data_IF_031028923805
#
_entry.id   IF_031028923805
#
_cell.length_a   1.000
_cell.length_b   1.000
_cell.length_c   1.000
_cell.angle_alpha   90.00
_cell.angle_beta   90.00
_cell.angle_gamma   90.00
#
_symmetry.space_group_name_H-M   'P 1'
#
loop_
_entity.id
_entity.type
_entity.pdbx_description
1 polymer ?
#
# COMPACT_ATOMS: atom_id res chain seq x y z
N UNK A 1 -16.14 10.01 8.58
CA UNK A 1 -16.29 10.62 6.98
C UNK A 1 -16.19 9.87 5.74
N UNK A 2 -17.11 9.56 5.09
CA UNK A 2 -16.84 9.45 3.45
C UNK A 2 -17.27 10.35 2.39
N UNK A 3 -16.10 10.66 1.60
CA UNK A 3 -16.11 11.67 0.25
C UNK A 3 -15.96 10.82 -0.49
N UNK A 4 -15.97 11.35 -1.74
CA UNK A 4 -15.90 10.26 -3.38
C UNK A 4 -15.45 11.59 -4.05
N UNK A 5 -14.41 11.10 -5.07
CA UNK A 5 -14.02 12.19 -6.20
C UNK A 5 -15.54 12.22 -6.96
N UNK A 6 -15.21 13.32 -8.35
CA UNK A 6 -16.26 14.00 -9.01
C UNK A 6 -15.77 13.84 -10.32
N UNK A 7 -14.72 12.95 -10.98
CA UNK A 7 -14.03 13.01 -11.95
C UNK A 7 -15.23 12.60 -12.80
N UNK A 8 -15.25 12.83 -14.38
CA UNK A 8 -16.03 11.90 -15.40
C UNK A 8 -16.14 10.29 -15.40
N UNK A 9 -15.18 10.21 -15.04
CA UNK A 9 -15.31 8.41 -14.82
C UNK A 9 -14.12 7.90 -13.62
N UNK A 10 -14.15 6.87 -13.05
CA UNK A 10 -12.71 6.15 -12.35
C UNK A 10 -12.62 7.16 -11.09
N UNK A 11 -13.70 7.38 -10.37
CA UNK A 11 -13.78 7.93 -9.15
C UNK A 11 -13.87 6.77 -8.15
N UNK A 12 -12.65 7.47 -7.08
CA UNK A 12 -12.20 6.64 -5.93
C UNK A 12 -12.91 7.05 -4.36
N UNK A 13 -13.20 6.58 -3.65
CA UNK A 13 -13.81 6.77 -2.45
C UNK A 13 -12.66 7.72 -1.25
N UNK A 14 -12.67 8.41 -0.53
CA UNK A 14 -11.83 8.77 0.41
C UNK A 14 -12.69 9.06 1.87
N UNK A 15 -12.11 7.75 2.86
CA UNK A 15 -12.39 7.20 3.68
C UNK A 15 -11.67 8.22 5.10
N UNK A 16 -12.33 8.97 6.07
CA UNK A 16 -11.37 10.09 6.81
C UNK A 16 -12.20 9.29 8.15
N UNK A 17 -12.01 8.79 8.97
CA UNK A 17 -12.46 8.48 10.01
C UNK A 17 -11.44 7.84 11.27
N UNK A 18 -11.51 8.07 12.69
CA UNK A 18 -10.46 6.87 13.41
C UNK A 18 -10.62 5.15 13.30
N UNK A 19 -9.75 5.00 13.26
CA UNK A 19 -9.50 3.45 12.76
C UNK A 19 -9.82 2.88 11.60
N UNK A 20 -9.96 4.47 11.03
CA UNK A 20 -10.27 3.42 8.93
C UNK A 20 -9.06 2.26 8.58
N UNK A 21 -8.30 2.26 9.50
CA UNK A 21 -7.66 1.26 8.54
C UNK A 21 -8.04 -0.36 8.89
N UNK A 22 -9.22 -0.05 9.61
CA UNK A 22 -9.89 -1.26 9.85
C UNK A 22 -10.66 -2.21 8.67
N UNK A 23 -11.07 -1.13 7.64
CA UNK A 23 -11.48 -0.75 6.32
C UNK A 23 -10.77 -1.78 5.66
N UNK A 24 -9.49 -1.70 5.44
CA UNK A 24 -8.53 -1.84 4.31
C UNK A 24 -8.93 -3.66 4.06
N UNK A 25 -9.05 -4.47 4.91
CA UNK A 25 -9.16 -5.56 4.04
C UNK A 25 -10.11 -5.83 3.25
N UNK A 26 -11.32 -5.05 3.71
CA UNK A 26 -12.67 -5.24 2.19
C UNK A 26 -12.34 -5.00 1.02
N UNK A 27 -11.18 -3.35 1.73
CA UNK A 27 -11.07 -3.27 0.19
C UNK A 27 -9.63 -3.65 -0.70
N UNK A 28 -8.86 -4.71 -0.19
CA UNK A 28 -8.00 -4.96 -1.08
C UNK A 28 -8.49 -6.88 -0.89
N UNK A 29 -9.42 -7.15 -0.83
CA UNK A 29 -9.63 -8.65 -0.98
C UNK A 29 -10.02 -9.16 -2.31
N UNK A 30 -10.48 -8.33 -3.50
CA UNK A 30 -10.32 -8.99 -4.64
C UNK A 30 -9.24 -8.70 -5.28
N UNK A 31 -7.97 -8.61 -5.35
CA UNK A 31 -6.38 -8.38 -5.80
C UNK A 31 -5.74 -9.71 -5.52
N UNK A 32 -5.38 -10.18 -6.37
CA UNK A 32 -4.55 -11.59 -6.31
C UNK A 32 -3.33 -10.95 -5.21
N UNK A 33 -2.84 -9.94 -5.82
CA UNK A 33 -1.80 -9.98 -5.24
C UNK A 33 -1.74 -8.22 -4.64
N UNK A 34 -0.97 -8.42 -3.24
CA UNK A 34 -0.60 -6.96 -2.58
C UNK A 34 0.06 -6.92 -1.87
N UNK A 35 1.27 -5.77 -2.52
CA UNK A 35 2.65 -4.82 -1.88
C UNK A 35 2.23 -3.88 -1.09
N UNK A 36 2.64 -4.02 0.03
CA UNK A 36 2.32 -2.95 1.01
C UNK A 36 3.88 -2.16 0.61
N UNK A 37 4.20 -1.09 0.15
CA UNK A 37 4.90 0.13 0.23
C UNK A 37 5.02 0.81 2.01
N UNK A 38 5.82 1.08 2.41
CA UNK A 38 6.41 1.53 3.91
C UNK A 38 7.48 2.46 4.05
N UNK A 39 7.00 3.48 4.40
CA UNK A 39 8.44 4.82 4.79
C UNK A 39 8.40 3.76 6.09
N UNK A 40 9.86 4.14 6.15
CA UNK A 40 10.74 3.56 6.92
C UNK A 40 10.22 3.90 8.75
N UNK A 41 10.12 5.06 8.55
CA UNK A 41 10.08 5.82 9.86
C UNK A 41 8.49 5.44 10.40
N UNK A 42 7.85 5.51 9.32
CA UNK A 42 6.09 4.81 9.65
C UNK A 42 5.76 3.49 9.95
N UNK A 43 7.34 2.50 9.45
CA UNK A 43 7.09 0.92 9.72
C UNK A 43 7.79 1.08 11.02
N UNK A 44 8.82 1.65 11.88
CA UNK A 44 9.14 1.45 12.99
C UNK A 44 8.04 1.90 13.78
N UNK A 45 7.37 3.04 14.02
CA UNK A 45 6.41 3.85 14.92
C UNK A 45 5.48 3.04 14.79
N UNK A 46 4.74 1.83 13.76
CA UNK A 46 3.71 1.53 13.68
C UNK A 46 3.96 -0.39 13.45
N UNK A 47 5.21 -0.51 13.42
CA UNK A 47 5.15 -2.17 12.95
C UNK A 47 4.00 -3.10 13.75
N UNK A 48 3.67 -3.15 14.74
CA UNK A 48 2.77 -3.87 15.49
C UNK A 48 1.62 -4.14 14.05
N UNK A 49 1.17 -2.79 14.53
CA UNK A 49 -0.27 -2.70 13.51
C UNK A 49 0.15 -3.27 11.69
N UNK A 50 1.35 -2.86 11.37
CA UNK A 50 1.14 -3.44 10.06
C UNK A 50 2.16 -5.02 9.91
N UNK A 51 2.40 -4.96 10.67
CA UNK A 51 3.08 -6.46 10.57
C UNK A 51 2.11 -7.40 10.44
N UNK A 52 1.00 -7.25 11.36
CA UNK A 52 -0.30 -8.08 12.04
C UNK A 52 -1.33 -7.94 10.68
N UNK A 53 -1.38 -7.33 10.14
CA UNK A 53 -1.90 -6.97 8.31
C UNK A 53 -1.53 -7.64 7.44
N UNK A 54 -0.14 -7.64 7.28
CA UNK A 54 0.63 -8.66 6.22
C UNK A 54 0.74 -9.14 7.12
N UNK A 55 1.45 -10.06 8.00
CA UNK A 55 1.52 -11.93 8.38
C UNK A 55 -0.15 -12.33 8.01
N UNK A 56 -1.27 -11.33 8.29
CA UNK A 56 -2.58 -12.04 8.24
C UNK A 56 -2.87 -12.72 7.03
N UNK A 57 -2.50 -11.65 5.82
CA UNK A 57 -2.96 -11.94 4.76
C UNK A 57 -2.05 -12.20 3.77
N UNK A 58 -0.40 -12.89 4.33
CA UNK A 58 0.50 -13.42 3.73
C UNK A 58 0.91 -11.94 2.48
N UNK A 59 0.81 -10.90 2.45
CA UNK A 59 1.49 -10.08 2.14
C UNK A 59 2.85 -9.62 1.72
N UNK A 60 3.85 -9.24 0.88
CA UNK A 60 4.87 -8.59 0.74
C UNK A 60 5.21 -7.05 1.46
N UNK A 61 6.26 -6.97 2.12
CA UNK A 61 5.87 -5.43 2.70
C UNK A 61 7.15 -4.85 1.67
N UNK A 62 7.66 -3.60 1.21
CA UNK A 62 8.44 -3.22 1.39
C UNK A 62 8.54 -1.62 1.90
N UNK A 63 9.74 -2.06 2.70
CA UNK A 63 10.08 -0.79 3.29
C UNK A 63 10.73 -0.08 2.65
N UNK A 64 10.87 1.54 2.10
CA UNK A 64 10.93 2.34 1.73
C UNK A 64 11.88 3.25 2.61
N UNK A 65 12.93 4.02 1.51
CA UNK A 65 13.46 5.64 2.11
C UNK A 65 12.72 6.61 2.87
N UNK A 66 12.66 7.08 3.95
CA UNK A 66 11.06 8.13 4.78
C UNK A 66 11.75 9.53 3.70
N UNK A 67 10.44 9.92 3.75
CA UNK A 67 9.83 11.57 3.09
C UNK A 67 10.76 11.62 1.79
N UNK A 68 10.93 12.53 1.53
CA UNK A 68 11.78 12.90 -0.01
C UNK A 68 12.72 11.84 -0.59
N UNK A 69 13.27 11.45 -0.30
CA UNK A 69 14.34 10.55 0.02
C UNK A 69 14.04 9.13 -1.08
N UNK A 70 12.62 8.53 -1.34
CA UNK A 70 12.23 7.60 -2.04
C UNK A 70 11.44 8.40 -3.58
N UNK A 71 11.53 9.74 -3.78
CA UNK A 71 11.13 10.13 -4.97
C UNK A 71 12.17 10.39 -6.08
N UNK A 72 13.05 9.63 -6.18
CA UNK A 72 14.15 9.17 -7.35
C UNK A 72 13.98 8.44 -8.45
N UNK A 73 14.60 8.63 -9.54
CA UNK A 73 14.25 7.13 -10.16
C UNK A 73 15.06 5.72 -10.13
N UNK A 74 16.51 6.26 -9.35
CA UNK A 74 16.73 5.55 -8.75
C UNK A 74 16.21 4.06 -7.47
N UNK A 75 15.40 4.79 -7.07
CA UNK A 75 14.58 4.01 -6.08
C UNK A 75 13.52 3.64 -6.68
N UNK A 76 12.60 4.67 -7.72
CA UNK A 76 11.80 3.93 -8.31
C UNK A 76 12.18 2.54 -9.39
N UNK A 77 13.21 2.50 -9.80
CA UNK A 77 13.84 1.20 -10.08
C UNK A 77 14.20 0.35 -9.44
N UNK A 78 14.74 0.06 -8.40
CA UNK A 78 14.91 -0.67 -7.52
C UNK A 78 13.87 -1.16 -6.61
N UNK A 79 12.60 -0.47 -6.55
CA UNK A 79 11.24 -0.95 -6.14
C UNK A 79 10.43 -1.87 -7.09
N UNK A 80 10.19 -1.06 -8.56
CA UNK A 80 9.76 -1.79 -9.42
C UNK A 80 10.51 -2.90 -9.63
N UNK A 81 12.15 -3.14 -9.55
CA UNK A 81 12.26 -4.36 -9.97
C UNK A 81 12.24 -5.28 -9.35
N UNK A 82 12.11 -4.89 -7.58
CA UNK A 82 11.92 -6.37 -6.63
C UNK A 82 10.78 -6.60 -6.49
N UNK A 83 9.56 -5.72 -6.90
CA UNK A 83 8.19 -5.77 -7.35
C UNK A 83 8.07 -6.87 -8.56
N UNK A 84 8.68 -6.59 -9.85
CA UNK A 84 8.54 -7.52 -10.63
C UNK A 84 9.28 -8.57 -10.71
N UNK A 85 10.08 -8.97 -9.67
CA UNK A 85 10.49 -10.42 -9.14
C UNK A 85 9.30 -11.32 -9.02
N UNK A 86 8.46 -10.93 -8.03
CA UNK A 86 7.29 -11.88 -7.62
C UNK A 86 6.39 -11.74 -8.61
N UNK A 87 6.53 -11.44 -9.98
CA UNK A 87 5.64 -11.82 -11.11
C UNK A 87 4.10 -11.36 -11.16
N UNK A 88 3.96 -10.25 -10.42
CA UNK A 88 2.69 -9.66 -10.68
C UNK A 88 2.03 -9.51 -11.26
N UNK A 89 0.48 -9.54 -10.92
CA UNK A 89 -0.35 -9.66 -12.19
C UNK A 89 -1.48 -8.36 -12.29
N UNK A 90 -2.07 -8.34 -13.57
CA UNK A 90 -2.70 -6.82 -13.83
C UNK A 90 -3.48 -6.57 -12.67
N UNK A 91 -4.01 -7.57 -12.02
CA UNK A 91 -5.05 -7.79 -10.59
C UNK A 91 -4.61 -7.58 -9.58
N UNK A 92 -3.39 -6.31 -9.70
CA UNK A 92 -2.40 -6.59 -7.49
C UNK A 92 -2.72 -5.09 -7.75
N UNK A 93 -2.78 -5.15 -6.51
CA UNK A 93 -3.02 -3.67 -5.50
C UNK A 93 -1.71 -3.30 -4.83
N UNK A 94 -1.33 -2.28 -4.83
CA UNK A 94 -0.40 -1.64 -3.98
C UNK A 94 -0.74 -0.43 -2.98
N UNK A 95 -0.48 -0.82 -1.86
CA UNK A 95 -0.63 0.10 -0.90
C UNK A 95 0.81 1.20 -0.18
N UNK A 96 0.25 2.45 -0.05
CA UNK A 96 0.96 3.13 0.10
C UNK A 96 1.49 3.64 1.72
#
# INVERSE_FOLDING_TARGET
MQLTTTYPDHNYPIIIEHAAFNQLDALVSDYQHVFVFVDQNVYTAWEQKISRFVHHHSYTTFQIPSGEQVKYMAQYERYIEALLAHQPTRNTCLIA
#
